data_IF_987046414371
#
_entry.id   IF_987046414371
#
_cell.length_a   1.000
_cell.length_b   1.000
_cell.length_c   1.000
_cell.angle_alpha   90.00
_cell.angle_beta   90.00
_cell.angle_gamma   90.00
#
_symmetry.space_group_name_H-M   'P 1'
#
loop_
_entity.id
_entity.type
_entity.pdbx_description
1 polymer ?
#
# COMPACT_ATOMS: atom_id res chain seq x y z
N UNK A 1 8.10 -28.14 -15.56
CA UNK A 1 6.51 -27.79 -15.49
C UNK A 1 5.90 -26.80 -15.99
N UNK A 2 4.86 -26.70 -16.01
CA UNK A 2 3.92 -26.21 -17.31
C UNK A 2 2.43 -25.84 -17.30
N UNK A 3 2.14 -25.56 -15.94
CA UNK A 3 1.04 -24.64 -15.71
C UNK A 3 1.20 -23.08 -15.30
N UNK A 4 0.78 -21.81 -15.84
CA UNK A 4 0.66 -20.73 -15.44
C UNK A 4 -0.58 -19.93 -14.81
N UNK A 5 -0.05 -19.26 -14.12
CA UNK A 5 -1.26 -18.70 -13.23
C UNK A 5 -1.56 -17.06 -13.59
N UNK A 6 -2.88 -16.92 -14.32
CA UNK A 6 -3.25 -15.58 -14.51
C UNK A 6 -4.00 -15.10 -13.41
N UNK A 7 -4.17 -13.75 -13.43
CA UNK A 7 -5.55 -13.24 -12.74
C UNK A 7 -6.51 -12.08 -13.36
N UNK A 8 -7.92 -13.05 -13.98
CA UNK A 8 -8.75 -12.34 -14.69
C UNK A 8 -9.57 -10.99 -14.01
N UNK A 9 -9.64 -11.60 -12.78
CA UNK A 9 -10.57 -10.36 -11.86
C UNK A 9 -10.10 -10.45 -10.38
N UNK A 10 -9.33 -8.93 -10.38
CA UNK A 10 -8.17 -8.57 -8.89
C UNK A 10 -9.51 -8.66 -8.04
N UNK A 11 -8.71 -9.11 -6.33
CA UNK A 11 -9.98 -8.97 -5.12
C UNK A 11 -10.45 -7.73 -5.09
N UNK A 12 -11.65 -7.22 -4.59
CA UNK A 12 -12.42 -5.95 -4.12
C UNK A 12 -12.42 -6.05 -2.83
N UNK A 13 -12.37 -6.85 -2.31
CA UNK A 13 -12.36 -6.72 -0.64
C UNK A 13 -11.57 -5.81 0.00
N UNK A 14 -11.65 -4.50 0.80
CA UNK A 14 -10.96 -4.04 1.36
C UNK A 14 -10.77 -4.22 2.48
N UNK A 15 -9.27 -4.68 2.80
CA UNK A 15 -8.74 -5.13 4.04
C UNK A 15 -8.93 -4.16 5.26
N UNK A 16 -8.01 -2.96 4.74
CA UNK A 16 -7.24 -1.76 5.28
C UNK A 16 -7.48 -1.05 4.86
N UNK A 17 -7.86 0.81 4.75
CA UNK A 17 -7.51 1.72 4.14
C UNK A 17 -6.93 2.97 5.23
N UNK A 18 -6.48 3.97 4.30
CA UNK A 18 -5.17 5.06 5.21
C UNK A 18 -5.66 6.29 4.10
N UNK A 19 -6.17 7.58 4.52
CA UNK A 19 -6.42 9.22 4.03
C UNK A 19 -5.08 9.82 4.07
N UNK A 20 -4.26 10.63 2.85
CA UNK A 20 -3.26 11.37 3.41
C UNK A 20 -2.94 12.14 1.81
N UNK A 21 -1.83 13.02 1.58
CA UNK A 21 -1.65 13.36 0.14
C UNK A 21 -0.41 12.64 0.08
N UNK A 22 -0.12 11.82 -0.61
CA UNK A 22 0.39 10.81 -0.75
C UNK A 22 1.59 11.02 -2.45
N UNK A 23 0.37 11.82 -3.04
CA UNK A 23 1.15 12.96 -4.31
C UNK A 23 1.95 14.15 -4.02
N UNK A 24 1.53 14.82 -2.72
CA UNK A 24 2.33 15.70 -2.38
C UNK A 24 1.26 16.91 -2.31
N UNK A 25 1.71 17.95 -1.60
CA UNK A 25 0.67 19.40 -1.73
C UNK A 25 -0.90 19.39 -0.71
N UNK A 26 -1.93 19.72 -1.29
CA UNK A 26 -3.31 19.67 -1.06
C UNK A 26 -3.65 18.74 -1.45
N UNK A 27 -3.48 17.44 -2.36
CA UNK A 27 -4.07 16.46 -2.95
C UNK A 27 -4.40 15.62 -1.67
N UNK A 28 -5.83 15.15 -1.74
CA UNK A 28 -6.20 13.57 -0.69
C UNK A 28 -6.21 12.73 -1.63
N UNK A 29 -5.89 11.80 -1.31
CA UNK A 29 -5.75 10.40 -1.98
C UNK A 29 -6.02 9.36 -0.45
N UNK A 30 -6.70 7.58 -1.14
CA UNK A 30 -6.82 7.03 -0.11
C UNK A 30 -5.72 5.73 -0.61
N UNK A 31 -5.00 5.43 0.03
CA UNK A 31 -4.70 4.02 -0.21
C UNK A 31 -5.66 2.64 0.59
N UNK A 32 -5.57 1.53 -0.07
CA UNK A 32 -6.69 0.74 0.19
C UNK A 32 -5.41 -0.36 0.08
N UNK A 33 -5.91 -1.54 0.83
CA UNK A 33 -5.35 -2.87 0.70
C UNK A 33 -6.35 -3.84 0.24
N UNK A 34 -6.17 -4.77 -0.79
CA UNK A 34 -7.05 -5.56 -0.96
C UNK A 34 -6.89 -7.09 -0.91
N UNK A 35 -6.37 -7.33 0.47
CA UNK A 35 -5.28 -8.65 0.12
C UNK A 35 -4.01 -8.35 -0.07
N UNK A 36 -3.83 -8.81 -1.43
CA UNK A 36 -2.40 -8.24 -1.87
C UNK A 36 -2.12 -7.72 -2.51
N UNK A 37 -3.25 -7.02 -2.99
CA UNK A 37 -2.86 -5.64 -3.90
C UNK A 37 -3.12 -4.65 -3.06
N UNK A 38 -2.23 -3.35 -3.44
CA UNK A 38 -1.60 -2.04 -2.74
C UNK A 38 -2.25 -1.31 -3.60
N UNK A 39 -3.01 -0.30 -3.67
CA UNK A 39 -4.03 0.65 -4.24
C UNK A 39 -3.88 2.12 -3.99
N UNK A 40 -3.58 2.75 -4.81
CA UNK A 40 -3.40 4.85 -4.72
C UNK A 40 -5.23 4.60 -5.32
N UNK A 41 -6.37 5.62 -4.66
CA UNK A 41 -7.22 5.69 -5.34
C UNK A 41 -7.24 7.22 -4.94
N UNK A 42 -8.03 7.97 -5.64
CA UNK A 42 -8.02 9.80 -5.95
C UNK A 42 -9.46 9.76 -5.94
N UNK A 43 -10.23 10.88 -5.45
CA UNK A 43 -11.53 11.53 -5.95
C UNK A 43 -11.32 12.47 -6.97
N UNK A 44 -12.29 12.38 -8.24
CA UNK A 44 -12.43 12.70 -9.19
C UNK A 44 -13.27 14.35 -8.59
N UNK A 45 -13.00 15.46 -9.17
CA UNK A 45 -13.91 16.58 -9.12
C UNK A 45 -15.39 16.31 -9.32
N UNK A 46 -15.88 15.13 -9.78
CA UNK A 46 -17.26 14.91 -9.37
C UNK A 46 -17.45 13.84 -8.44
N UNK A 47 -17.09 13.43 -7.87
CA UNK A 47 -16.51 12.86 -6.38
C UNK A 47 -16.73 11.08 -6.35
N UNK A 48 -16.34 11.12 -8.13
CA UNK A 48 -15.96 9.33 -8.28
C UNK A 48 -14.52 8.72 -8.13
N UNK A 49 -14.43 7.99 -7.92
CA UNK A 49 -13.62 7.17 -6.55
C UNK A 49 -12.86 7.05 -8.46
N UNK A 50 -11.50 6.85 -8.64
CA UNK A 50 -10.59 6.43 -9.63
C UNK A 50 -9.43 5.95 -8.65
N UNK A 51 -9.04 4.93 -10.00
CA UNK A 51 -7.62 4.26 -9.37
C UNK A 51 -6.33 4.47 -10.02
N UNK A 52 -5.57 5.08 -9.00
CA UNK A 52 -4.50 6.25 -9.74
C UNK A 52 -3.27 4.49 -10.23
N UNK A 53 -3.24 3.83 -8.82
CA UNK A 53 -1.72 2.83 -9.18
C UNK A 53 -2.59 1.51 -8.60
N UNK A 54 -2.45 0.45 -8.82
CA UNK A 54 -2.33 -0.40 -8.50
C UNK A 54 -1.27 -1.35 -8.68
N UNK A 55 -0.92 -2.26 -7.41
CA UNK A 55 0.15 -3.25 -7.02
C UNK A 55 0.05 -4.11 -6.50
N UNK A 56 0.58 -5.48 -7.09
CA UNK A 56 0.33 -6.66 -6.11
C UNK A 56 1.94 -6.91 -5.21
N UNK A 57 2.07 -6.80 -4.15
CA UNK A 57 2.71 -6.94 -3.04
C UNK A 57 3.33 -8.61 -2.48
N UNK A 58 2.77 -9.47 -3.56
CA UNK A 58 2.65 -10.73 -3.34
C UNK A 58 2.94 -11.20 -2.02
N UNK A 59 2.34 -10.81 -0.96
CA UNK A 59 2.20 -11.59 0.40
C UNK A 59 0.77 -10.55 1.11
N UNK A 60 0.50 -11.01 2.22
CA UNK A 60 -0.70 -10.60 2.76
C UNK A 60 -0.67 -9.34 3.43
N UNK A 61 -1.36 -8.00 2.96
CA UNK A 61 -1.06 -7.02 3.46
C UNK A 61 -2.17 -6.78 4.87
N UNK A 62 -1.47 -6.98 6.22
CA UNK A 62 -2.50 -6.73 7.52
C UNK A 62 -2.50 -5.06 8.19
N UNK A 63 -1.74 -4.43 7.89
CA UNK A 63 -1.67 -2.89 8.68
C UNK A 63 -1.04 -1.94 7.55
N UNK A 64 -2.19 -0.76 7.07
CA UNK A 64 -1.58 0.38 6.76
C UNK A 64 -1.77 1.35 8.14
N UNK A 65 -0.90 2.40 7.79
CA UNK A 65 -0.35 3.43 8.87
C UNK A 65 0.29 4.55 7.13
N UNK A 66 0.09 5.54 7.68
CA UNK A 66 0.40 7.23 6.80
C UNK A 66 1.06 7.66 8.24
N UNK A 67 2.70 8.19 7.95
CA UNK A 67 3.03 9.51 8.31
C UNK A 67 3.56 10.46 7.85
N UNK A 68 3.72 11.51 8.04
CA UNK A 68 4.22 12.74 7.27
C UNK A 68 5.30 13.03 8.37
N UNK A 69 6.13 13.87 7.79
CA UNK A 69 7.49 14.57 8.16
C UNK A 69 7.59 16.04 8.46
N UNK A 70 8.15 16.11 9.14
CA UNK A 70 8.23 17.19 9.97
C UNK A 70 8.93 18.33 8.92
N UNK A 71 7.98 19.11 8.50
CA UNK A 71 7.69 20.44 7.43
C UNK A 71 7.74 19.64 5.66
N UNK A 72 7.51 18.76 5.11
CA UNK A 72 6.74 17.48 4.18
C UNK A 72 5.90 18.27 3.93
N UNK A 73 5.04 17.96 2.61
CA UNK A 73 3.95 18.22 2.15
C UNK A 73 3.06 16.65 2.01
N UNK A 74 4.21 15.76 2.04
CA UNK A 74 4.14 14.51 1.39
C UNK A 74 3.87 13.29 2.71
N UNK A 75 2.91 12.30 2.41
CA UNK A 75 2.50 11.30 3.67
C UNK A 75 3.21 9.94 3.07
N UNK A 76 4.12 9.20 3.71
CA UNK A 76 4.64 8.23 3.42
C UNK A 76 3.70 6.83 3.91
N UNK A 77 3.70 5.61 3.50
CA UNK A 77 2.96 4.62 3.96
C UNK A 77 3.84 3.58 4.64
N UNK A 78 3.47 3.39 5.68
CA UNK A 78 3.65 2.18 6.18
C UNK A 78 3.38 0.73 6.21
N UNK A 79 3.47 -0.48 5.69
CA UNK A 79 3.00 -1.37 5.63
C UNK A 79 3.52 -2.41 6.44
N UNK A 80 2.56 -2.68 7.15
CA UNK A 80 2.84 -4.40 7.77
C UNK A 80 1.94 -5.53 7.13
N UNK A 81 3.09 -6.41 6.61
CA UNK A 81 2.30 -7.70 5.84
C UNK A 81 2.94 -9.21 6.75
N UNK A 82 2.29 -10.38 6.12
CA UNK A 82 3.58 -11.70 7.20
C UNK A 82 4.87 -11.70 6.52
N UNK A 83 5.05 -10.71 5.88
CA UNK A 83 7.01 -10.59 5.36
C UNK A 83 7.77 -11.25 6.82
N UNK A 84 7.46 -10.71 7.68
CA UNK A 84 8.32 -10.33 8.98
C UNK A 84 9.13 -9.08 8.94
N UNK A 85 8.58 -8.24 8.02
CA UNK A 85 9.29 -7.02 7.86
C UNK A 85 8.30 -5.68 7.84
N UNK A 86 8.85 -4.40 8.30
CA UNK A 86 8.43 -3.21 8.51
C UNK A 86 8.84 -2.63 6.80
N UNK A 87 8.11 -1.70 5.90
CA UNK A 87 8.28 -1.40 4.88
C UNK A 87 7.82 0.23 4.61
N UNK A 88 8.49 1.20 4.47
CA UNK A 88 7.97 2.47 4.11
C UNK A 88 8.27 2.62 2.80
N UNK A 89 6.88 3.16 2.20
CA UNK A 89 6.34 3.34 0.48
C UNK A 89 6.56 5.15 0.68
N UNK A 90 7.13 5.19 -0.48
CA UNK A 90 6.70 6.86 -1.09
C UNK A 90 5.61 6.60 -2.41
N UNK A 91 5.39 7.50 -2.65
CA UNK A 91 4.20 7.38 -3.98
C UNK A 91 5.31 8.47 -4.71
N UNK A 92 5.50 7.63 -5.85
CA UNK A 92 6.30 8.58 -6.73
C UNK A 92 5.20 9.18 -7.83
N UNK A 93 4.99 10.22 -8.11
CA UNK A 93 3.74 10.84 -9.43
C UNK A 93 4.26 10.59 -10.68
N UNK A 94 5.44 10.70 -10.97
CA UNK A 94 5.93 10.88 -12.04
C UNK A 94 6.32 9.80 -12.91
N UNK A 95 6.77 8.42 -11.76
CA UNK A 95 6.68 7.59 -12.13
C UNK A 95 5.62 6.66 -12.33
N UNK A 96 5.09 7.30 -11.63
CA UNK A 96 4.06 6.10 -11.02
C UNK A 96 3.68 4.69 -10.14
N UNK A 97 4.66 5.15 -9.17
CA UNK A 97 5.46 3.54 -8.95
C UNK A 97 5.31 3.75 -7.12
N UNK A 98 5.26 3.16 -6.60
CA UNK A 98 5.29 2.95 -5.22
C UNK A 98 7.15 2.56 -5.02
N UNK A 99 7.66 3.66 -4.23
CA UNK A 99 9.36 3.76 -4.27
C UNK A 99 9.18 2.87 -3.13
N UNK A 100 10.04 2.27 -2.33
CA UNK A 100 10.71 2.04 -1.26
C UNK A 100 11.58 2.28 -0.64
N UNK A 101 11.52 3.09 0.23
CA UNK A 101 12.32 4.02 1.05
C UNK A 101 12.80 2.99 1.96
N UNK A 102 12.09 2.17 2.86
CA UNK A 102 13.09 1.88 3.87
C UNK A 102 12.25 0.36 3.83
N UNK A 103 13.11 -0.48 4.28
CA UNK A 103 12.62 -1.82 4.65
C UNK A 103 13.45 -2.35 5.48
N UNK A 104 13.24 -2.95 6.75
CA UNK A 104 13.82 -3.31 7.95
C UNK A 104 12.68 -4.73 8.68
N UNK A 105 13.70 -5.61 8.76
CA UNK A 105 13.55 -7.09 9.08
C UNK A 105 13.33 -7.09 10.17
N UNK A 106 12.34 -7.31 11.40
CA UNK A 106 11.83 -7.73 12.83
C UNK A 106 11.87 -8.95 13.16
N UNK A 107 11.36 -9.82 12.15
CA UNK A 107 10.69 -11.34 12.38
C UNK A 107 10.78 -12.07 11.42
N UNK A 108 10.32 -13.29 11.63
CA UNK A 108 10.38 -14.22 10.50
C UNK A 108 9.04 -14.52 9.73
N UNK A 109 8.80 -14.69 8.22
CA UNK A 109 7.89 -14.65 7.25
C UNK A 109 6.59 -15.61 7.83
N UNK A 110 5.61 -14.97 7.39
CA UNK A 110 4.42 -16.12 8.17
C UNK A 110 3.15 -15.17 9.19
N UNK A 111 2.11 -15.39 9.33
CA UNK A 111 1.15 -14.81 10.20
C UNK A 111 1.58 -15.97 11.74
N UNK A 112 2.38 -14.96 12.39
CA UNK A 112 2.68 -15.85 13.74
C UNK A 112 2.37 -15.21 14.99
N UNK A 113 1.34 -15.99 15.57
CA UNK A 113 0.89 -15.93 17.46
C UNK A 113 2.74 -15.87 18.39
N UNK A 114 2.28 -14.61 18.71
CA UNK A 114 3.49 -14.54 19.66
C UNK A 114 3.00 -14.76 20.96
N UNK A 115 2.50 -16.09 21.62
CA UNK A 115 2.41 -16.24 22.68
C UNK A 115 3.51 -16.68 23.46
N UNK A 116 4.21 -16.36 24.22
CA UNK A 116 5.25 -16.30 25.16
C UNK A 116 5.22 -14.82 25.98
#
# INVERSE_FOLDING_TARGET
MYLYSLTLQRATGIVCAINGSFSGGKSQEIVVARGKLLELLRPDDNGKIQTLLSVETFGAIRSLAQFRLTGSQKDYIVVGSDSGRIVILEYNKEKNVFDKIHQETFGKSGVLNSLL
#
